data_IF_047849991118
#
_entry.id   IF_047849991118
#
_cell.length_a   1.000
_cell.length_b   1.000
_cell.length_c   1.000
_cell.angle_alpha   90.00
_cell.angle_beta   90.00
_cell.angle_gamma   90.00
#
_symmetry.space_group_name_H-M   'P 1'
#
loop_
_entity.id
_entity.type
_entity.pdbx_description
1 polymer ?
#
# COMPACT_ATOMS: atom_id res chain seq x y z
N UNK A 1 -10.78 26.65 -7.39
CA UNK A 1 -10.96 24.74 -7.77
C UNK A 1 -11.09 24.13 -6.35
N UNK A 2 -12.14 24.01 -5.80
CA UNK A 2 -12.49 23.69 -4.66
C UNK A 2 -11.90 21.86 -4.47
N UNK A 3 -11.30 21.88 -3.38
CA UNK A 3 -10.25 21.06 -2.79
C UNK A 3 -11.01 20.03 -1.65
N UNK A 4 -12.21 19.65 -2.31
CA UNK A 4 -12.66 18.47 -1.67
C UNK A 4 -13.10 16.96 -1.81
N UNK A 5 -11.69 16.42 -1.05
CA UNK A 5 -11.68 14.93 -0.93
C UNK A 5 -12.60 14.21 -0.51
N UNK A 6 -13.36 12.72 -0.72
CA UNK A 6 -14.50 12.51 -0.54
C UNK A 6 -14.84 12.50 1.09
N UNK A 7 -15.14 13.92 1.80
CA UNK A 7 -15.56 13.24 3.06
C UNK A 7 -16.44 12.55 3.61
N UNK A 8 -17.59 12.05 3.01
CA UNK A 8 -18.75 11.06 3.04
C UNK A 8 -18.46 9.65 3.51
N UNK A 9 -17.69 9.62 3.03
CA UNK A 9 -17.14 7.74 4.06
C UNK A 9 -17.11 7.40 5.58
N UNK A 10 -17.39 9.13 6.12
CA UNK A 10 -16.64 9.62 7.58
C UNK A 10 -17.91 9.11 8.84
N UNK A 11 -19.27 9.67 7.53
CA UNK A 11 -19.94 9.49 9.14
C UNK A 11 -21.74 8.57 8.48
N UNK A 12 -21.80 7.48 8.77
CA UNK A 12 -22.95 6.81 8.81
C UNK A 12 -23.36 6.10 9.98
N UNK A 13 -22.71 6.60 10.90
CA UNK A 13 -22.92 6.49 12.47
C UNK A 13 -24.61 6.51 12.77
N UNK A 14 -25.24 4.92 13.12
CA UNK A 14 -26.43 4.54 13.22
C UNK A 14 -27.93 5.07 12.76
N UNK A 15 -28.14 4.02 11.59
CA UNK A 15 -29.42 4.84 10.90
C UNK A 15 -31.09 4.21 11.67
N UNK A 16 -30.67 3.74 13.35
CA UNK A 16 -31.74 3.41 13.93
C UNK A 16 -32.19 4.43 14.99
N UNK A 17 -32.45 5.65 14.99
CA UNK A 17 -33.27 6.90 15.98
C UNK A 17 -34.26 6.77 15.02
N UNK A 18 -35.81 5.75 15.00
CA UNK A 18 -36.80 6.58 14.41
C UNK A 18 -37.79 6.44 16.14
N UNK A 19 -38.55 8.08 16.25
CA UNK A 19 -39.32 7.80 17.31
C UNK A 19 -40.78 7.78 16.72
N UNK A 20 -41.53 6.95 16.34
CA UNK A 20 -42.71 7.19 15.56
C UNK A 20 -43.99 6.91 16.09
N UNK A 21 -44.87 8.28 16.50
CA UNK A 21 -45.94 7.62 17.15
C UNK A 21 -46.88 8.07 16.44
N UNK A 22 -47.68 6.30 16.16
CA UNK A 22 -48.73 6.15 15.77
C UNK A 22 -49.37 6.23 14.00
N UNK A 23 -48.69 5.08 13.67
CA UNK A 23 -49.31 4.42 12.29
C UNK A 23 -48.56 2.99 12.65
N UNK A 24 -49.50 1.79 12.57
CA UNK A 24 -48.99 0.55 12.52
C UNK A 24 -48.52 0.21 10.67
N UNK A 25 -47.25 0.57 10.64
CA UNK A 25 -46.61 0.76 9.10
C UNK A 25 -45.39 -0.62 9.05
N UNK A 26 -44.73 -1.24 8.27
CA UNK A 26 -43.52 -2.32 8.02
C UNK A 26 -42.28 -1.56 8.28
N UNK A 27 -42.36 -0.18 8.60
CA UNK A 27 -41.22 0.84 9.25
C UNK A 27 -41.43 0.51 10.50
N UNK A 28 -42.59 0.63 11.23
CA UNK A 28 -42.90 0.58 12.59
C UNK A 28 -42.25 -1.19 13.02
N UNK A 29 -42.58 -2.30 12.24
CA UNK A 29 -42.27 -3.29 12.66
C UNK A 29 -40.90 -3.44 12.29
N UNK A 30 -40.37 -2.96 11.53
CA UNK A 30 -39.11 -2.97 11.53
C UNK A 30 -38.09 -2.46 12.59
N UNK A 31 -38.62 -0.90 12.75
CA UNK A 31 -38.24 0.33 13.40
C UNK A 31 -38.05 -1.33 15.51
N UNK A 32 -39.08 -1.45 15.35
CA UNK A 32 -39.10 -2.85 16.95
C UNK A 32 -38.20 -3.83 16.68
N UNK A 33 -38.33 -4.19 15.74
CA UNK A 33 -38.16 -5.20 15.05
C UNK A 33 -36.15 -5.24 15.72
N UNK A 34 -35.48 -3.86 15.19
CA UNK A 34 -34.59 -3.75 15.32
C UNK A 34 -34.05 -2.57 16.65
N UNK A 35 -35.05 -2.85 17.02
CA UNK A 35 -35.12 -2.54 18.76
C UNK A 35 -35.23 -3.50 19.84
N UNK A 36 -35.11 -4.54 19.30
CA UNK A 36 -35.55 -5.77 19.78
C UNK A 36 -34.20 -6.99 19.87
N UNK A 37 -33.63 -6.33 18.59
CA UNK A 37 -32.76 -7.12 17.81
C UNK A 37 -31.41 -6.36 18.03
N UNK A 38 -31.27 -4.90 18.35
CA UNK A 38 -29.91 -4.35 18.79
C UNK A 38 -29.63 -4.53 20.39
N UNK A 39 -30.77 -5.80 21.33
CA UNK A 39 -30.08 -6.94 22.16
C UNK A 39 -28.98 -7.80 21.96
N UNK A 40 -29.58 -7.83 20.80
CA UNK A 40 -28.77 -9.65 20.27
C UNK A 40 -27.10 -8.97 19.45
N UNK A 41 -26.47 -9.76 19.93
CA UNK A 41 -24.76 -9.21 20.09
C UNK A 41 -24.29 -9.24 18.36
N UNK A 42 -25.17 -9.27 17.11
CA UNK A 42 -24.66 -8.71 15.96
C UNK A 42 -24.63 -7.27 15.58
N UNK A 43 -23.70 -6.86 15.07
CA UNK A 43 -22.83 -5.44 14.91
C UNK A 43 -23.93 -5.30 13.20
N UNK A 44 -24.96 -4.64 13.21
CA UNK A 44 -25.78 -4.15 12.02
C UNK A 44 -25.00 -2.82 11.79
N UNK A 45 -23.71 -2.61 11.91
CA UNK A 45 -23.42 -1.55 10.74
C UNK A 45 -23.39 -1.34 9.20
N UNK A 46 -23.47 0.04 8.68
CA UNK A 46 -23.52 -0.36 7.38
C UNK A 46 -22.46 0.38 7.00
N UNK A 47 -21.33 0.86 7.95
CA UNK A 47 -19.78 1.75 8.23
C UNK A 47 -18.81 0.95 8.09
N UNK A 48 -18.09 1.86 7.34
CA UNK A 48 -16.32 1.09 7.59
C UNK A 48 -16.22 2.00 9.17
N UNK A 49 -14.96 0.97 9.77
CA UNK A 49 -14.19 1.69 10.45
C UNK A 49 -13.61 3.00 9.84
N UNK A 50 -14.11 4.32 9.72
CA UNK A 50 -13.49 5.19 8.90
C UNK A 50 -12.22 6.05 9.34
N UNK A 51 -11.37 6.04 11.04
CA UNK A 51 -10.09 6.04 10.84
C UNK A 51 -8.82 4.85 10.79
N UNK A 52 -9.32 3.19 10.37
CA UNK A 52 -8.29 2.32 10.76
C UNK A 52 -8.70 2.67 8.77
N UNK A 53 -9.47 2.45 7.82
CA UNK A 53 -9.66 2.87 6.31
C UNK A 53 -8.80 3.90 6.26
N UNK A 54 -8.82 5.40 6.72
CA UNK A 54 -8.13 6.28 6.74
C UNK A 54 -6.99 6.04 6.52
N UNK A 55 -6.35 5.37 7.90
CA UNK A 55 -4.56 4.93 7.61
C UNK A 55 -4.30 3.97 6.55
N UNK A 56 -5.07 2.95 6.77
CA UNK A 56 -4.71 1.80 5.33
C UNK A 56 -4.65 2.79 4.18
N UNK A 57 -5.38 3.86 3.56
CA UNK A 57 -5.52 4.53 2.49
C UNK A 57 -3.95 5.80 2.17
N UNK A 58 -3.81 5.91 3.81
CA UNK A 58 -2.22 6.59 3.65
C UNK A 58 -1.15 5.95 4.10
N UNK A 59 -0.77 4.59 4.15
CA UNK A 59 0.00 3.18 4.23
C UNK A 59 0.07 3.03 3.00
N UNK A 60 -0.86 2.99 2.18
CA UNK A 60 -0.82 2.31 0.59
C UNK A 60 -0.41 3.86 -0.31
N UNK A 61 -0.63 4.96 -0.26
CA UNK A 61 0.11 5.74 -0.33
C UNK A 61 1.16 6.27 -0.38
N UNK A 62 2.20 6.04 0.96
CA UNK A 62 3.27 5.98 1.14
C UNK A 62 4.00 4.34 0.81
N UNK A 63 2.87 3.33 0.68
CA UNK A 63 3.91 2.13 -0.25
C UNK A 63 4.16 2.22 -1.71
N UNK A 64 3.11 2.88 -2.27
CA UNK A 64 3.10 3.33 -3.60
C UNK A 64 4.04 4.50 -4.29
N UNK A 65 4.08 5.52 -3.13
CA UNK A 65 5.72 6.37 -3.39
C UNK A 65 7.27 5.94 -3.01
N UNK A 66 7.31 4.92 -2.00
CA UNK A 66 8.39 4.39 -1.57
C UNK A 66 8.59 3.17 -3.04
N UNK A 67 7.63 2.63 -3.71
CA UNK A 67 8.33 1.11 -4.19
C UNK A 67 7.86 2.31 -6.05
N UNK A 68 7.79 3.37 -6.19
CA UNK A 68 8.31 4.16 -7.40
C UNK A 68 9.72 5.09 -7.16
N UNK A 69 10.49 5.40 -6.20
CA UNK A 69 11.04 5.72 -5.82
C UNK A 69 12.64 4.68 -6.11
N UNK A 70 12.44 3.34 -5.12
CA UNK A 70 12.98 2.12 -5.14
C UNK A 70 13.07 1.78 -6.71
N UNK A 71 12.47 1.83 -7.49
CA UNK A 71 11.83 1.36 -9.22
C UNK A 71 12.68 2.30 -9.95
N UNK A 72 12.37 3.54 -9.78
CA UNK A 72 13.23 4.66 -9.76
C UNK A 72 14.82 4.42 -10.29
N UNK A 73 14.77 4.31 -8.69
CA UNK A 73 16.65 4.27 -8.74
C UNK A 73 17.08 2.95 -9.59
N UNK A 74 16.40 2.12 -8.99
CA UNK A 74 17.04 0.56 -10.31
C UNK A 74 17.28 0.31 -11.33
N UNK A 75 16.41 0.69 -12.05
CA UNK A 75 16.19 1.31 -13.41
C UNK A 75 17.05 2.23 -14.07
N UNK A 76 17.31 3.20 -12.99
CA UNK A 76 18.23 4.53 -14.02
C UNK A 76 19.82 4.37 -13.22
N UNK A 77 19.98 3.55 -11.64
CA UNK A 77 21.64 3.63 -11.40
C UNK A 77 21.98 2.62 -12.55
N UNK A 78 23.42 3.08 -12.64
CA UNK A 78 24.50 2.47 -13.82
C UNK A 78 23.99 0.82 -14.23
N UNK A 79 24.81 0.70 -15.21
CA UNK A 79 24.82 -0.67 -15.12
C UNK A 79 26.37 -1.28 -14.43
N UNK A 80 26.59 -2.32 -13.86
CA UNK A 80 27.61 -2.76 -13.07
C UNK A 80 28.62 -3.28 -14.18
N UNK A 81 29.92 -2.95 -13.69
CA UNK A 81 31.11 -2.74 -14.78
C UNK A 81 32.28 -3.47 -13.60
N UNK A 82 33.10 -4.48 -14.29
CA UNK A 82 33.73 -5.08 -13.55
C UNK A 82 35.29 -5.19 -14.11
N UNK A 83 34.96 -4.20 -15.76
CA UNK A 83 36.48 -3.33 -16.28
C UNK A 83 37.61 -3.02 -15.29
N UNK A 84 38.86 -4.06 -15.15
CA UNK A 84 39.68 -3.77 -14.80
C UNK A 84 39.82 -3.97 -13.19
N UNK A 85 38.85 -5.08 -12.71
CA UNK A 85 38.44 -5.53 -11.39
C UNK A 85 39.25 -6.92 -11.69
N UNK A 86 40.56 -7.01 -10.69
CA UNK A 86 40.90 -8.44 -10.38
C UNK A 86 39.81 -9.38 -9.47
N UNK A 87 39.70 -10.20 -9.81
CA UNK A 87 38.55 -11.03 -8.92
C UNK A 87 38.71 -12.29 -8.53
N UNK A 88 40.03 -12.48 -7.83
CA UNK A 88 40.98 -13.52 -7.08
C UNK A 88 40.26 -14.45 -7.54
N UNK A 89 40.42 -15.16 -8.06
CA UNK A 89 39.82 -16.30 -8.90
C UNK A 89 38.05 -16.61 -9.08
N UNK A 90 37.07 -15.83 -8.05
CA UNK A 90 35.83 -15.70 -8.65
C UNK A 90 35.23 -15.59 -9.80
N UNK A 91 35.21 -16.45 -10.73
CA UNK A 91 35.58 -15.76 -11.84
C UNK A 91 33.67 -16.34 -12.63
N UNK A 92 32.69 -16.30 -11.85
CA UNK A 92 31.52 -16.46 -12.37
C UNK A 92 31.31 -15.25 -11.35
N UNK A 93 31.51 -14.47 -10.71
CA UNK A 93 30.65 -13.13 -9.65
C UNK A 93 30.72 -12.40 -10.66
N UNK A 94 31.23 -11.40 -11.31
CA UNK A 94 30.40 -10.73 -12.37
C UNK A 94 29.67 -10.92 -12.80
N UNK A 95 29.23 -12.13 -13.74
CA UNK A 95 27.74 -12.69 -14.42
C UNK A 95 26.86 -12.66 -13.18
N UNK A 96 27.07 -13.10 -12.19
CA UNK A 96 26.55 -13.21 -11.19
C UNK A 96 25.85 -12.08 -10.66
N UNK A 97 26.66 -10.96 -10.00
CA UNK A 97 26.01 -9.66 -9.97
C UNK A 97 25.28 -8.95 -10.86
N UNK A 98 25.43 -9.06 -12.44
CA UNK A 98 25.31 -8.53 -13.50
C UNK A 98 23.96 -8.96 -13.74
N UNK A 99 23.95 -10.23 -13.28
CA UNK A 99 22.12 -11.29 -13.64
C UNK A 99 21.49 -10.10 -12.50
N UNK A 100 22.08 -10.50 -11.03
CA UNK A 100 21.07 -9.70 -9.87
C UNK A 100 21.05 -8.57 -9.98
N UNK A 101 21.63 -7.45 -10.68
CA UNK A 101 21.30 -6.59 -11.08
C UNK A 101 20.19 -6.12 -12.02
N UNK A 102 20.09 -7.67 -12.84
CA UNK A 102 18.88 -7.18 -14.00
C UNK A 102 17.85 -7.88 -13.46
N UNK A 103 17.71 -8.90 -12.39
CA UNK A 103 16.61 -9.50 -11.55
C UNK A 103 15.85 -8.65 -10.80
N UNK A 104 17.02 -7.95 -10.62
CA UNK A 104 15.89 -6.38 -9.58
C UNK A 104 15.25 -5.31 -10.56
N UNK A 105 16.32 -5.05 -11.54
CA UNK A 105 15.06 -4.07 -12.39
C UNK A 105 13.92 -5.12 -13.67
N UNK A 106 13.94 -5.89 -13.18
CA UNK A 106 12.70 -7.04 -13.81
C UNK A 106 12.08 -6.75 -12.62
N UNK A 107 11.75 -6.64 -11.62
CA UNK A 107 10.87 -6.85 -10.51
C UNK A 107 10.78 -5.58 -10.57
N UNK A 108 11.57 -4.17 -10.36
CA UNK A 108 10.69 -2.66 -10.58
C UNK A 108 10.02 -2.60 -11.94
N UNK A 109 10.32 -3.25 -13.00
CA UNK A 109 9.58 -2.94 -14.09
C UNK A 109 8.30 -3.73 -13.98
N UNK A 110 7.90 -5.04 -13.43
CA UNK A 110 7.28 -5.89 -12.93
C UNK A 110 5.96 -5.19 -12.39
N UNK A 111 6.37 -4.55 -11.32
CA UNK A 111 5.82 -3.40 -9.88
C UNK A 111 4.94 -2.22 -10.93
N UNK A 112 6.19 -1.25 -11.80
CA UNK A 112 5.44 -0.18 -12.39
C UNK A 112 4.69 -0.66 -13.39
N UNK A 113 4.85 -1.68 -14.04
CA UNK A 113 3.83 -2.29 -15.62
C UNK A 113 2.57 -2.86 -14.82
N UNK A 114 2.72 -3.52 -13.71
CA UNK A 114 1.47 -4.51 -13.51
C UNK A 114 1.11 -4.37 -12.06
N UNK A 115 1.34 -4.27 -11.33
CA UNK A 115 0.97 -4.13 -9.63
C UNK A 115 0.81 -2.91 -9.26
N UNK A 116 1.55 -1.84 -9.72
CA UNK A 116 1.35 -0.01 -9.53
C UNK A 116 -0.42 -0.36 -9.83
N UNK A 117 -0.93 -0.89 -10.98
CA UNK A 117 -2.22 -0.58 -11.61
C UNK A 117 -2.89 -1.04 -10.86
N UNK A 118 -2.63 -2.33 -10.46
CA UNK A 118 -4.14 -3.38 -9.37
C UNK A 118 -4.09 -1.82 -8.08
N UNK A 119 -2.78 -1.57 -7.64
CA UNK A 119 -2.69 -0.97 -6.40
C UNK A 119 -3.78 0.39 -6.68
N UNK A 120 -3.81 0.61 -7.84
CA UNK A 120 -4.75 2.20 -8.08
C UNK A 120 -5.91 1.48 -8.57
N UNK A 121 -6.62 0.95 -9.21
CA UNK A 121 -7.55 0.06 -9.30
C UNK A 121 -8.48 -0.24 -8.05
N UNK A 122 -7.82 -0.78 -6.87
CA UNK A 122 -8.15 -1.03 -5.66
C UNK A 122 -8.74 0.33 -4.67
N UNK A 123 -7.82 1.02 -4.91
CA UNK A 123 -7.78 2.48 -4.39
C UNK A 123 -8.83 3.40 -5.24
N UNK A 124 -8.92 3.16 -6.47
CA UNK A 124 -10.11 3.53 -6.65
C UNK A 124 -11.59 3.30 -6.51
N UNK A 125 -11.54 1.77 -6.28
CA UNK A 125 -12.80 0.92 -5.82
C UNK A 125 -13.16 1.75 -4.51
N UNK A 126 -12.43 1.93 -3.46
CA UNK A 126 -13.21 2.74 -2.89
C UNK A 126 -14.32 4.02 -3.18
N UNK A 127 -13.22 5.17 -3.56
CA UNK A 127 -13.70 6.06 -4.26
C UNK A 127 -15.43 5.75 -5.25
N UNK A 128 -15.29 4.72 -6.01
CA UNK A 128 -16.38 4.05 -6.69
C UNK A 128 -17.48 3.79 -5.81
N UNK A 129 -17.21 2.83 -4.60
CA UNK A 129 -18.25 2.78 -4.07
C UNK A 129 -18.69 4.08 -2.55
N UNK A 130 -17.77 4.87 -1.84
CA UNK A 130 -18.18 6.34 -1.72
C UNK A 130 -19.23 7.11 -2.46
N UNK A 131 -18.62 6.98 -4.00
CA UNK A 131 -19.69 7.66 -5.01
C UNK A 131 -21.44 7.18 -4.99
N UNK A 132 -21.21 5.68 -4.86
CA UNK A 132 -22.49 4.40 -5.46
C UNK A 132 -22.94 4.53 -3.44
N UNK A 133 -22.89 4.85 -2.79
CA UNK A 133 -23.57 4.89 -1.18
C UNK A 133 -24.00 6.27 -1.41
N UNK A 134 -23.23 7.70 -1.66
CA UNK A 134 -23.82 9.12 -1.79
C UNK A 134 -24.84 8.58 -2.97
N UNK A 135 -25.04 8.53 -4.28
CA UNK A 135 -25.75 8.36 -5.05
C UNK A 135 -26.66 7.68 -4.41
N UNK A 136 -26.99 6.61 -3.48
CA UNK A 136 -28.23 5.95 -3.13
C UNK A 136 -28.77 6.64 -1.89
N UNK A 137 -27.99 7.25 -1.18
CA UNK A 137 -28.25 7.82 0.06
C UNK A 137 -29.60 8.41 0.09
N UNK A 138 -30.33 9.23 -0.73
CA UNK A 138 -31.06 10.23 -0.51
C UNK A 138 -32.93 9.55 -0.83
N UNK A 139 -32.33 8.05 -1.67
CA UNK A 139 -33.63 7.39 -2.11
C UNK A 139 -33.42 5.89 -1.06
N UNK A 140 -32.69 5.69 -0.25
CA UNK A 140 -32.64 4.89 0.76
C UNK A 140 -33.42 4.94 2.04
N UNK A 141 -32.95 6.94 2.53
CA UNK A 141 -34.21 7.43 3.14
C UNK A 141 -35.34 7.40 2.85
N UNK A 142 -35.84 7.64 1.35
CA UNK A 142 -36.99 7.86 1.18
C UNK A 142 -37.63 6.36 1.21
N UNK A 143 -36.90 5.70 0.89
CA UNK A 143 -37.60 4.31 0.96
C UNK A 143 -37.60 3.64 2.46
N UNK A 144 -36.97 4.24 3.60
CA UNK A 144 -37.33 4.04 4.63
C UNK A 144 -38.51 4.73 4.92
N UNK A 145 -38.57 6.16 4.77
CA UNK A 145 -39.65 6.96 5.22
C UNK A 145 -41.04 6.46 4.56
N UNK A 146 -40.97 5.87 3.17
CA UNK A 146 -42.20 5.13 2.84
C UNK A 146 -42.75 3.95 3.14
N UNK A 147 -41.56 3.30 3.73
CA UNK A 147 -41.80 1.88 3.85
C UNK A 147 -41.33 1.07 2.65
N UNK A 148 -40.77 1.56 1.89
CA UNK A 148 -40.56 0.64 0.02
C UNK A 148 -39.35 -0.05 0.31
N UNK A 149 -40.22 -1.76 0.74
CA UNK A 149 -38.85 -2.74 0.92
C UNK A 149 -38.49 -2.88 0.04
N UNK A 150 -38.68 -3.15 -1.19
CA UNK A 150 -38.21 -3.78 -2.94
C UNK A 150 -37.40 -2.45 -3.12
N UNK A 151 -37.40 -1.22 -3.04
CA UNK A 151 -36.33 -0.39 -3.21
C UNK A 151 -35.00 -0.22 -1.99
N UNK A 152 -35.25 -0.36 -1.07
CA UNK A 152 -34.30 -0.64 -0.28
C UNK A 152 -33.39 -2.31 -0.40
N UNK A 153 -34.06 -2.78 -0.84
CA UNK A 153 -33.70 -4.28 -1.09
C UNK A 153 -32.68 -4.19 -2.46
N UNK A 154 -33.67 -3.19 -3.51
CA UNK A 154 -32.33 -3.37 -4.96
C UNK A 154 -31.00 -2.56 -4.32
N UNK A 155 -31.15 -1.35 -3.58
CA UNK A 155 -30.12 -0.30 -3.10
C UNK A 155 -29.00 -0.99 -2.11
N UNK A 156 -29.60 -2.09 -1.30
CA UNK A 156 -28.59 -2.61 -0.67
C UNK A 156 -28.05 -3.53 -1.48
N UNK A 157 -28.79 -4.62 -2.13
CA UNK A 157 -28.02 -5.43 -3.08
C UNK A 157 -26.68 -4.75 -3.75
N UNK A 158 -27.50 -3.85 -4.56
CA UNK A 158 -26.22 -3.20 -5.39
C UNK A 158 -25.09 -2.41 -4.38
N UNK A 159 -25.04 -2.04 -3.21
CA UNK A 159 -23.88 -1.23 -2.67
C UNK A 159 -23.06 -2.93 -2.26
N UNK A 160 -23.77 -4.25 -1.95
CA UNK A 160 -22.92 -5.26 -1.11
C UNK A 160 -21.91 -5.79 -2.99
N UNK A 161 -22.83 -5.34 -4.21
CA UNK A 161 -22.34 -5.86 -5.23
C UNK A 161 -20.64 -5.29 -5.17
N UNK A 162 -20.75 -4.04 -5.00
CA UNK A 162 -19.91 -2.97 -5.26
C UNK A 162 -18.39 -3.56 -4.14
N UNK A 163 -19.44 -3.86 -2.46
CA UNK A 163 -18.31 -4.35 -1.68
C UNK A 163 -17.62 -5.98 -1.87
N UNK A 164 -18.33 -6.58 -3.04
CA UNK A 164 -17.68 -7.74 -3.32
C UNK A 164 -16.93 -7.74 -4.16
N UNK A 165 -17.21 -7.03 -5.16
CA UNK A 165 -15.85 -6.37 -6.03
C UNK A 165 -14.67 -5.92 -5.76
N UNK A 166 -14.71 -4.70 -4.85
CA UNK A 166 -13.57 -4.31 -4.10
C UNK A 166 -12.74 -5.67 -3.59
N UNK A 167 -13.69 -6.32 -2.64
CA UNK A 167 -12.83 -7.61 -1.72
C UNK A 167 -11.85 -8.37 -2.65
N UNK A 168 -12.97 -8.53 -4.10
CA UNK A 168 -11.80 -9.30 -5.38
C UNK A 168 -10.81 -8.84 -5.69
N UNK A 169 -11.01 -7.43 -5.77
CA UNK A 169 -9.61 -6.53 -6.29
C UNK A 169 -8.42 -6.58 -5.17
N UNK A 170 -9.12 -6.15 -3.88
CA UNK A 170 -8.06 -6.08 -2.92
C UNK A 170 -7.47 -7.80 -2.72
N UNK A 171 -7.74 -8.78 -2.66
CA UNK A 171 -7.58 -9.99 -2.45
C UNK A 171 -6.32 -10.62 -3.30
N UNK A 172 -6.80 -10.46 -4.78
CA UNK A 172 -5.63 -10.30 -5.96
C UNK A 172 -4.68 -9.51 -5.54
N UNK A 173 -4.76 -7.96 -5.56
CA UNK A 173 -3.45 -7.07 -4.92
C UNK A 173 -2.63 -7.84 -4.39
N UNK A 174 -3.22 -8.54 -2.88
CA UNK A 174 -2.41 -8.85 -2.00
C UNK A 174 -1.94 -10.69 -2.66
N UNK A 175 -2.08 -10.67 -3.63
CA UNK A 175 -1.59 -12.56 -3.64
C UNK A 175 -0.66 -11.71 -4.82
N UNK A 176 -1.06 -11.22 -5.83
CA UNK A 176 0.24 -10.46 -6.61
C UNK A 176 1.50 -9.91 -5.61
N UNK A 177 1.25 -9.18 -4.96
CA UNK A 177 2.22 -8.77 -4.01
C UNK A 177 3.09 -9.56 -3.42
N UNK A 178 2.65 -10.37 -2.67
CA UNK A 178 3.21 -11.78 -2.33
C UNK A 178 3.79 -12.63 -3.09
N UNK A 179 3.64 -12.92 -4.24
CA UNK A 179 4.41 -13.65 -5.28
C UNK A 179 5.51 -12.63 -5.68
N UNK A 180 5.36 -11.45 -6.08
CA UNK A 180 6.49 -10.52 -6.39
C UNK A 180 7.55 -10.28 -4.93
N UNK A 181 6.86 -9.97 -3.76
CA UNK A 181 7.63 -10.32 -2.37
C UNK A 181 8.74 -11.58 -2.68
N UNK A 182 8.08 -12.75 -2.50
CA UNK A 182 8.90 -14.14 -2.59
C UNK A 182 9.63 -14.19 -3.69
N UNK A 183 9.40 -13.53 -4.62
CA UNK A 183 10.73 -14.07 -6.01
C UNK A 183 11.57 -13.18 -5.79
N UNK A 184 11.16 -11.83 -5.12
CA UNK A 184 12.50 -10.55 -4.83
C UNK A 184 13.32 -11.49 -3.42
N UNK A 185 12.66 -11.94 -2.51
CA UNK A 185 13.20 -12.66 -1.82
C UNK A 185 14.43 -13.60 -1.92
N UNK A 186 13.94 -14.68 -3.03
CA UNK A 186 15.21 -15.28 -3.20
C UNK A 186 16.02 -14.45 -4.18
N UNK A 187 16.02 -13.54 -4.91
CA UNK A 187 16.75 -12.95 -5.27
C UNK A 187 18.00 -12.21 -4.62
N UNK A 188 17.14 -11.61 -3.44
CA UNK A 188 18.10 -10.39 -2.46
C UNK A 188 18.84 -11.33 -1.29
N UNK A 189 18.84 -12.59 -1.26
CA UNK A 189 19.31 -13.72 -0.32
C UNK A 189 20.85 -14.00 -1.53
N UNK A 190 20.56 -14.24 -2.61
CA UNK A 190 21.49 -15.03 -3.16
C UNK A 190 22.40 -13.28 -3.85
N UNK A 191 21.72 -12.17 -4.18
CA UNK A 191 22.28 -11.18 -4.45
C UNK A 191 23.29 -10.83 -2.80
N UNK A 192 23.20 -10.98 -2.19
CA UNK A 192 23.26 -10.24 -0.75
C UNK A 192 24.84 -11.05 -0.02
N UNK A 193 24.35 -12.91 -0.99
CA UNK A 193 26.18 -13.09 -0.97
C UNK A 193 27.36 -12.95 -1.92
N UNK A 194 26.54 -13.01 -3.09
CA UNK A 194 27.20 -12.02 -4.16
C UNK A 194 28.03 -11.17 -4.07
N UNK A 195 27.36 -9.99 -3.66
CA UNK A 195 27.56 -8.45 -2.70
C UNK A 195 27.95 -8.61 -1.36
N UNK A 196 28.63 -9.81 -0.86
CA UNK A 196 29.28 -9.49 0.51
C UNK A 196 30.97 -10.46 -0.08
N UNK A 197 30.72 -11.20 -1.05
CA UNK A 197 32.06 -12.01 -1.72
C UNK A 197 32.95 -10.75 -2.53
N UNK A 198 31.86 -10.17 -3.40
CA UNK A 198 32.78 -8.69 -3.83
C UNK A 198 33.51 -7.59 -2.96
N UNK A 199 32.61 -7.48 -2.36
CA UNK A 199 32.88 -6.66 -0.91
C UNK A 199 33.95 -6.62 -0.30
N UNK A 200 34.57 -8.21 -0.02
CA UNK A 200 35.76 -8.82 0.56
C UNK A 200 36.81 -8.82 -0.54
N UNK A 201 36.23 -8.92 -1.76
CA UNK A 201 37.67 -9.13 -2.58
C UNK A 201 38.15 -7.49 -2.81
N UNK A 202 36.56 -6.52 -2.83
CA UNK A 202 37.18 -5.49 -3.38
C UNK A 202 38.03 -4.78 -1.88
N UNK A 203 38.02 -5.15 -0.62
CA UNK A 203 38.63 -4.64 0.58
C UNK A 203 40.01 -4.87 0.59
N UNK A 204 40.57 -6.22 -0.15
CA UNK A 204 41.59 -6.89 0.07
C UNK A 204 42.21 -5.68 -1.16
N UNK A 205 42.05 -5.52 -1.68
CA UNK A 205 42.53 -4.39 -3.12
C UNK A 205 42.95 -2.98 -3.35
N UNK A 206 41.72 -2.38 -2.07
CA UNK A 206 41.96 -0.77 -2.31
C UNK A 206 41.61 -0.26 -0.31
N UNK A 207 41.81 1.03 -0.15
CA UNK A 207 41.48 1.60 1.31
C UNK A 207 40.31 2.48 1.20
N UNK A 208 39.69 2.36 2.08
CA UNK A 208 38.70 3.23 1.57
C UNK A 208 37.54 2.30 1.84
N UNK A 209 37.46 1.53 1.00
CA UNK A 209 36.10 0.63 0.87
C UNK A 209 35.30 0.77 1.78
N UNK A 210 35.89 0.21 2.89
CA UNK A 210 34.69 -0.15 4.13
C UNK A 210 34.27 1.78 4.82
N UNK A 211 35.37 2.55 5.02
CA UNK A 211 34.57 3.91 5.03
C UNK A 211 33.94 4.55 4.05
N UNK A 212 33.88 4.50 3.12
CA UNK A 212 32.98 4.52 1.81
C UNK A 212 31.58 3.85 1.93
N UNK A 213 31.80 2.43 2.02
CA UNK A 213 30.59 1.71 2.09
C UNK A 213 29.44 2.16 3.62
N UNK A 214 30.18 2.50 4.77
CA UNK A 214 29.89 2.99 6.25
C UNK A 214 29.17 4.19 5.88
N UNK A 215 29.80 4.99 4.91
CA UNK A 215 29.27 6.55 4.41
C UNK A 215 28.01 6.01 3.60
N UNK A 216 27.71 5.31 2.82
CA UNK A 216 26.09 5.43 1.85
C UNK A 216 25.56 4.73 2.98
N UNK A 217 26.27 3.44 3.84
CA UNK A 217 24.69 2.68 4.59
C UNK A 217 24.29 3.45 5.61
N UNK A 218 24.72 4.93 6.11
CA UNK A 218 24.31 5.54 6.92
C UNK A 218 23.25 6.52 5.97
N UNK A 219 23.91 7.22 4.81
CA UNK A 219 22.87 7.62 3.95
C UNK A 219 21.68 7.19 3.87
N UNK A 220 22.01 5.56 3.04
CA UNK A 220 20.63 4.88 3.38
C UNK A 220 19.35 4.67 4.05
N UNK A 221 20.70 4.86 5.12
CA UNK A 221 19.35 4.14 6.73
C UNK A 221 19.03 5.46 6.92
N UNK A 222 19.50 6.79 6.94
CA UNK A 222 18.86 7.25 6.91
C UNK A 222 17.64 7.72 6.24
N UNK A 223 17.53 7.73 4.73
CA UNK A 223 16.49 7.44 3.74
C UNK A 223 15.42 6.58 4.28
N UNK A 224 15.77 5.46 4.49
CA UNK A 224 14.96 4.41 5.26
C UNK A 224 14.23 4.67 5.92
N UNK A 225 15.09 5.21 7.30
CA UNK A 225 14.38 5.66 8.48
C UNK A 225 13.34 7.08 8.55
N UNK A 226 13.20 8.19 7.35
CA UNK A 226 12.59 8.93 7.19
C UNK A 226 11.66 8.15 6.70
N UNK A 227 11.40 7.66 5.41
CA UNK A 227 10.29 6.84 4.74
C UNK A 227 9.67 5.63 6.02
N UNK A 228 10.28 5.29 6.94
CA UNK A 228 9.41 4.88 8.29
C UNK A 228 9.02 5.17 8.99
N UNK A 229 9.34 6.99 9.16
CA UNK A 229 8.45 7.90 9.70
C UNK A 229 7.77 8.28 9.00
N UNK A 230 7.51 8.47 7.99
CA UNK A 230 6.45 9.18 7.08
C UNK A 230 4.92 7.61 7.00
N UNK A 231 5.62 5.98 6.90
CA UNK A 231 4.39 5.62 6.96
C UNK A 231 4.23 4.98 8.24
N UNK A 232 4.70 5.39 9.57
CA UNK A 232 4.09 5.47 10.96
C UNK A 232 3.32 6.58 11.18
N UNK A 233 2.81 7.59 9.97
CA UNK A 233 1.93 8.74 10.43
C UNK A 233 2.83 9.80 11.55
N UNK A 234 4.01 9.94 11.64
CA UNK A 234 4.54 11.09 12.53
C UNK A 234 4.50 12.03 11.43
N UNK A 235 4.92 11.85 10.04
CA UNK A 235 4.76 13.09 9.16
C UNK A 235 3.20 12.51 8.57
N UNK A 236 2.52 13.49 8.42
CA UNK A 236 1.30 13.54 7.78
C UNK A 236 1.02 14.12 6.75
N UNK A 237 1.99 15.08 6.06
CA UNK A 237 2.59 15.49 4.50
C UNK A 237 3.73 14.09 3.99
N UNK A 238 3.14 14.08 2.70
CA UNK A 238 4.22 13.05 2.11
C UNK A 238 5.33 13.91 1.15
N UNK A 239 6.23 13.61 1.83
CA UNK A 239 7.68 14.92 1.30
C UNK A 239 8.42 13.77 -0.06
N UNK A 240 8.32 14.52 -1.22
CA UNK A 240 8.79 14.26 -2.36
C UNK A 240 10.55 13.61 -2.16
N UNK A 241 10.89 12.94 -2.83
CA UNK A 241 12.15 12.17 -2.96
C UNK A 241 13.01 12.90 -4.09
N UNK A 242 13.54 13.16 -4.01
CA UNK A 242 14.59 14.03 -5.36
C UNK A 242 15.81 12.80 -5.11
N UNK A 243 15.95 12.70 -6.67
CA UNK A 243 17.27 12.21 -7.47
C UNK A 243 18.35 13.14 -7.10
N UNK A 244 19.78 12.30 -6.45
CA UNK A 244 20.58 13.03 -5.58
C UNK A 244 22.01 12.10 -6.11
N UNK A 245 23.01 12.52 -7.03
CA UNK A 245 24.18 11.68 -7.95
C UNK A 245 25.31 12.37 -6.66
N UNK A 246 25.89 10.90 -6.32
CA UNK A 246 27.38 10.83 -5.93
C UNK A 246 28.13 10.50 -7.11
N UNK A 247 29.65 10.22 -6.51
CA UNK A 247 30.47 10.08 -7.56
C UNK A 247 30.38 8.49 -7.97
N UNK A 248 30.73 8.41 -9.51
CA UNK A 248 30.50 7.43 -10.29
C UNK A 248 28.99 6.95 -10.89
N UNK A 249 28.61 7.94 -11.18
CA UNK A 249 27.16 8.52 -11.84
C UNK A 249 26.13 7.79 -10.97
N UNK A 250 25.96 7.27 -9.94
CA UNK A 250 25.13 6.53 -8.85
C UNK A 250 24.37 7.60 -8.15
N UNK A 251 23.43 7.07 -8.56
CA UNK A 251 21.72 8.00 -8.08
C UNK A 251 21.24 7.55 -6.55
N UNK A 252 21.19 8.27 -5.43
CA UNK A 252 20.26 8.13 -4.47
C UNK A 252 18.83 8.80 -4.24
N UNK A 253 17.68 8.11 -3.57
CA UNK A 253 16.47 9.15 -3.65
C UNK A 253 17.00 9.77 -2.08
N UNK A 254 16.61 11.14 -1.83
CA UNK A 254 17.17 11.65 -0.74
C UNK A 254 15.56 12.64 -0.33
N UNK A 255 15.21 12.34 0.89
CA UNK A 255 13.50 13.21 0.73
C UNK A 255 14.11 15.08 1.07
N UNK A 256 13.32 15.47 0.70
CA UNK A 256 13.78 16.76 -0.61
C UNK A 256 14.15 18.23 1.19
N UNK A 257 13.39 17.58 2.76
CA UNK A 257 13.63 18.19 3.98
C UNK A 257 14.71 17.56 4.48
N UNK A 258 15.37 16.20 3.92
CA UNK A 258 16.06 15.63 4.77
C UNK A 258 18.00 16.19 4.34
N UNK A 259 17.57 16.72 2.96
CA UNK A 259 18.63 16.67 2.07
C UNK A 259 20.11 17.71 2.42
N UNK A 260 19.21 19.10 3.44
CA UNK A 260 20.34 19.75 4.28
C UNK A 260 21.10 19.04 5.37
N UNK A 261 20.74 17.65 5.81
CA UNK A 261 21.56 16.99 6.94
C UNK A 261 22.15 16.00 6.53
N UNK A 262 21.94 15.56 5.38
CA UNK A 262 22.97 14.81 5.00
C UNK A 262 23.52 15.43 3.87
N UNK A 263 23.57 16.55 3.79
CA UNK A 263 24.57 17.15 2.83
C UNK A 263 26.08 16.74 2.96
N UNK A 264 26.22 16.89 4.02
CA UNK A 264 27.81 17.07 4.66
C UNK A 264 27.98 15.20 4.26
N UNK A 265 27.49 14.08 4.29
CA UNK A 265 27.68 12.79 3.95
C UNK A 265 27.63 12.74 2.43
N UNK A 266 26.61 13.41 1.80
CA UNK A 266 26.86 13.06 0.24
C UNK A 266 27.69 14.28 -0.32
N UNK A 267 27.91 15.30 0.01
CA UNK A 267 29.79 15.76 -0.15
C UNK A 267 30.74 15.06 -0.21
N UNK A 268 30.65 14.11 1.19
CA UNK A 268 32.03 13.37 0.89
C UNK A 268 31.45 12.02 -0.45
N UNK A 269 30.28 11.43 -0.54
CA UNK A 269 29.62 10.67 -1.52
C UNK A 269 30.34 11.18 -2.97
N UNK A 270 30.58 12.82 -3.14
CA UNK A 270 30.69 13.22 -4.50
C UNK A 270 31.87 13.37 -4.77
N UNK A 271 33.22 13.05 -3.95
CA UNK A 271 34.67 13.24 -3.77
C UNK A 271 34.31 11.85 -5.09
N UNK A 272 35.49 12.70 -6.43
CA UNK A 272 36.25 11.46 -7.35
C UNK A 272 36.70 10.73 -6.11
N UNK A 273 36.36 9.06 -6.70
CA UNK A 273 36.83 8.19 -5.77
C UNK A 273 37.09 6.98 -7.03
N UNK A 274 37.85 5.95 -7.07
CA UNK A 274 38.30 5.01 -8.12
C UNK A 274 37.16 4.04 -8.13
N UNK A 275 37.32 3.31 -9.31
CA UNK A 275 36.68 2.15 -9.93
C UNK A 275 35.95 1.37 -9.11
N UNK A 276 36.89 0.45 -8.24
CA UNK A 276 36.75 -0.03 -6.75
C UNK A 276 35.48 0.46 -6.15
N UNK A 277 35.85 1.37 -5.64
CA UNK A 277 34.70 2.11 -4.82
C UNK A 277 33.43 2.61 -5.78
N UNK A 278 33.78 3.00 -6.95
CA UNK A 278 32.30 3.13 -7.81
C UNK A 278 31.34 1.85 -8.40
N UNK A 279 32.11 0.93 -8.44
CA UNK A 279 31.67 -0.37 -8.28
C UNK A 279 30.56 -1.11 -7.19
N UNK A 280 31.33 -0.92 -5.98
CA UNK A 280 30.74 -1.20 -4.39
C UNK A 280 29.55 -0.53 -4.47
N UNK A 281 29.38 1.19 -4.71
CA UNK A 281 28.16 1.93 -5.19
C UNK A 281 27.16 1.29 -5.20
N UNK A 282 27.29 0.83 -6.96
CA UNK A 282 26.53 0.90 -7.83
C UNK A 282 25.99 0.03 -7.07
N UNK A 283 26.51 -1.40 -6.74
CA UNK A 283 25.98 -2.71 -6.19
C UNK A 283 25.22 -2.86 -4.78
N UNK A 284 25.92 -2.18 -3.88
CA UNK A 284 25.01 -1.52 -3.02
C UNK A 284 23.79 -0.79 -2.96
N UNK A 285 23.72 0.70 -3.71
CA UNK A 285 22.47 0.82 -3.83
C UNK A 285 21.87 0.33 -4.79
N UNK A 286 22.08 -0.61 -5.84
CA UNK A 286 20.92 -2.04 -6.39
C UNK A 286 20.57 -2.81 -5.64
N UNK A 287 21.53 -3.42 -4.62
CA UNK A 287 21.12 -4.28 -3.30
C UNK A 287 20.17 -3.94 -2.42
N UNK A 288 20.11 -2.53 -2.24
CA UNK A 288 19.85 -1.84 -0.69
C UNK A 288 18.38 -1.64 -1.75
N UNK A 289 17.94 -0.94 -2.51
CA UNK A 289 16.77 -0.60 -3.31
C UNK A 289 16.05 -1.69 -3.33
N UNK A 290 16.19 -2.85 -3.99
CA UNK A 290 15.63 -4.37 -4.06
C UNK A 290 15.41 -5.06 -2.70
N UNK A 291 15.99 -4.86 -1.15
CA UNK A 291 15.93 -5.65 -0.28
C UNK A 291 14.67 -4.72 0.12
N UNK A 292 14.65 -3.14 0.04
CA UNK A 292 13.68 -2.26 0.50
C UNK A 292 12.78 -2.48 -0.16
N UNK A 293 12.35 -2.83 -1.29
CA UNK A 293 11.20 -2.98 -2.06
C UNK A 293 10.70 -3.97 -1.73
N UNK A 294 11.23 -5.10 -1.19
CA UNK A 294 10.66 -6.27 -0.22
C UNK A 294 10.30 -6.31 0.91
N UNK A 295 10.89 -5.64 1.56
CA UNK A 295 10.54 -4.83 2.99
C UNK A 295 8.87 -4.21 2.62
N UNK A 296 9.43 -3.00 1.69
CA UNK A 296 8.02 -2.28 2.00
C UNK A 296 7.00 -3.14 1.21
N UNK A 297 6.53 -4.10 0.28
CA UNK A 297 5.85 -4.79 -0.20
C UNK A 297 5.51 -5.76 1.40
N UNK A 298 6.05 -6.66 2.18
CA UNK A 298 5.85 -6.94 3.47
C UNK A 298 4.88 -5.98 4.18
N UNK A 299 5.19 -4.95 4.47
CA UNK A 299 4.14 -4.13 5.06
C UNK A 299 3.30 -3.67 4.70
N UNK A 300 2.74 -3.12 3.34
CA UNK A 300 1.78 -3.28 2.84
C UNK A 300 0.96 -4.44 2.31
N UNK A 301 1.09 -5.60 2.56
CA UNK A 301 0.13 -7.05 2.55
C UNK A 301 -0.62 -6.77 4.22
N UNK A 302 0.09 -6.50 5.03
CA UNK A 302 -0.70 -5.86 6.24
C UNK A 302 -1.40 -5.39 6.21
N UNK A 303 -1.58 -4.08 5.99
CA UNK A 303 -2.06 -3.11 5.55
C UNK A 303 -3.50 -3.64 4.77
N UNK A 304 -2.97 -4.39 3.54
CA UNK A 304 -4.31 -4.67 2.73
C UNK A 304 -5.23 -5.85 3.34
N UNK A 305 -4.47 -6.49 3.78
CA UNK A 305 -4.90 -7.77 4.62
C UNK A 305 -6.37 -7.19 5.63
N UNK A 306 -5.96 -6.13 6.51
CA UNK A 306 -6.69 -5.23 7.16
C UNK A 306 -8.29 -4.94 6.00
N UNK A 307 -7.73 -4.16 5.27
CA UNK A 307 -8.66 -3.45 4.21
C UNK A 307 -9.73 -4.52 3.51
N UNK A 308 -8.98 -5.87 3.32
CA UNK A 308 -9.64 -7.10 2.90
C UNK A 308 -10.94 -7.67 3.92
N UNK A 309 -9.97 -7.74 5.14
CA UNK A 309 -11.26 -8.04 6.01
C UNK A 309 -12.17 -7.46 6.50
N UNK A 310 -12.55 -5.48 6.29
CA UNK A 310 -13.03 -5.00 6.40
C UNK A 310 -14.66 -5.03 4.99
N UNK A 311 -13.84 -5.69 3.95
CA UNK A 311 -14.88 -5.66 3.13
C UNK A 311 -15.56 -6.96 3.11
N UNK A 312 -15.26 -7.81 3.72
CA UNK A 312 -15.68 -9.16 4.50
C UNK A 312 -17.05 -8.70 5.23
N UNK A 313 -16.35 -8.23 5.88
CA UNK A 313 -17.34 -7.64 7.45
C UNK A 313 -18.23 -7.25 6.88
N UNK A 314 -18.05 -5.91 5.80
CA UNK A 314 -19.61 -5.22 5.23
C UNK A 314 -19.95 -6.27 4.58
N UNK A 315 -19.22 -7.24 3.40
CA UNK A 315 -20.46 -8.06 3.03
C UNK A 315 -21.43 -8.88 3.76
N UNK A 316 -20.94 -9.32 5.16
CA UNK A 316 -21.94 -10.12 5.98
C UNK A 316 -22.78 -9.30 6.64
N UNK A 317 -22.78 -7.85 7.25
CA UNK A 317 -23.51 -6.64 7.58
C UNK A 317 -24.78 -6.69 6.78
N UNK A 318 -24.34 -6.32 5.38
CA UNK A 318 -25.12 -6.28 4.51
C UNK A 318 -25.58 -7.02 3.93
N UNK A 319 -25.60 -8.63 4.28
CA UNK A 319 -26.31 -9.72 4.20
C UNK A 319 -27.24 -9.65 5.38
N UNK A 320 -27.01 -9.59 6.37
CA UNK A 320 -27.69 -9.25 7.47
C UNK A 320 -28.54 -8.12 7.57
N UNK A 321 -28.51 -6.72 6.88
CA UNK A 321 -29.77 -5.61 6.29
C UNK A 321 -30.54 -6.67 5.58
N UNK A 322 -30.56 -7.06 4.32
CA UNK A 322 -31.13 -7.58 3.58
C UNK A 322 -32.19 -8.82 4.36
N UNK A 323 -31.66 -9.35 5.00
CA UNK A 323 -32.49 -10.40 5.66
C UNK A 323 -33.47 -9.82 7.05
N UNK A 324 -32.91 -8.70 7.49
CA UNK A 324 -33.74 -7.79 8.57
C UNK A 324 -35.25 -7.08 7.59
N UNK A 325 -34.80 -6.94 6.20
CA UNK A 325 -36.06 -6.38 5.48
C UNK A 325 -36.69 -7.57 4.92
N UNK A 326 -36.13 -8.62 4.62
CA UNK A 326 -37.40 -9.57 3.51
C UNK A 326 -38.32 -9.77 5.04
N UNK A 327 -37.64 -9.65 6.61
CA UNK A 327 -38.32 -10.35 7.33
C UNK A 327 -39.69 -9.48 8.28
N UNK A 328 -39.35 -8.08 8.16
CA UNK A 328 -40.33 -7.12 8.01
C UNK A 328 -41.39 -7.37 6.75
N UNK A 329 -40.63 -6.89 5.99
CA UNK A 329 -42.03 -7.22 4.71
C UNK A 329 -42.86 -8.38 4.58
N UNK A 330 -42.36 -9.36 5.34
CA UNK A 330 -43.33 -10.18 5.47
C UNK A 330 -44.59 -10.32 6.76
N UNK A 331 -44.09 -9.56 7.56
CA UNK A 331 -44.63 -9.33 8.81
C UNK A 331 -46.21 -8.30 8.56
N UNK A 332 -45.82 -7.22 7.65
CA UNK A 332 -46.61 -6.23 7.62
C UNK A 332 -47.18 -7.21 6.38
N UNK A 333 -47.43 -7.78 5.91
CA UNK A 333 -47.94 -8.96 4.45
C UNK A 333 -48.98 -9.97 5.26
N UNK A 334 -48.62 -10.40 6.57
CA UNK A 334 -49.41 -10.89 7.37
C UNK A 334 -50.50 -10.05 8.56
N UNK A 335 -50.49 -8.53 8.68
CA UNK A 335 -50.99 -7.78 9.07
C UNK A 335 -52.09 -6.99 8.26
N UNK A 336 -52.12 -7.10 7.34
CA UNK A 336 -53.03 -6.96 5.97
C UNK A 336 -53.97 -8.03 5.87
#
# INVERSE_FOLDING_TARGET
>A
MNNNFPYKLLAVSTFLTLTTTTVVSPVAAFASESKIEQTSTEDISLSVNSEKMKKALQDAGVFAKSMNDYSYLLINNPDVNFEGIDIKGYTNLPSQIAQDQKNAREHATKWDAHIKKQLLDTLTGIVEYDTTFDNYYDTLVEAINEGDADTLKEGITDLQGEIKKNQAYTKNLIQELAKLRDSIGEDVRAFGGHKDILQSILKNQASGIDEDEKRLNDVLEQVRHFKQVESDGIITVSVPSIPTWIAGGVMIGVARNNLSTLEPLLAQLRQTVDYKITLNRVVGVAYNNIAEMQNAIGSAINALTYMSAQWHDLDSQYSGVLNHIDKASQKADQNN
#
